data_IF_249395035800
#
_entry.id   IF_249395035800
#
_cell.length_a   1.000
_cell.length_b   1.000
_cell.length_c   1.000
_cell.angle_alpha   90.00
_cell.angle_beta   90.00
_cell.angle_gamma   90.00
#
_symmetry.space_group_name_H-M   'P 1'
#
loop_
_entity.id
_entity.type
_entity.pdbx_description
1 polymer ?
#
# COMPACT_ATOMS: atom_id res chain seq x y z
N UNK A 1 -1.83 20.90 1.32
CA UNK A 1 -0.99 21.07 2.61
C UNK A 1 -0.74 19.94 3.19
N UNK A 2 0.33 19.40 4.14
CA UNK A 2 1.01 18.59 4.64
C UNK A 2 0.07 19.18 5.88
N UNK A 3 0.18 18.09 7.00
CA UNK A 3 -0.22 17.89 8.03
C UNK A 3 0.69 18.89 8.95
N UNK A 4 1.95 18.89 8.92
CA UNK A 4 3.35 19.15 9.38
C UNK A 4 2.86 21.03 9.02
N UNK A 5 2.70 21.25 7.95
CA UNK A 5 2.19 22.47 7.65
C UNK A 5 1.14 23.42 8.50
N UNK A 6 0.20 22.56 8.53
CA UNK A 6 -1.32 22.99 9.07
C UNK A 6 -0.60 23.01 11.07
N UNK A 7 -0.14 22.25 11.35
CA UNK A 7 0.11 22.01 13.02
C UNK A 7 1.57 22.65 13.19
N UNK A 8 2.67 23.09 12.50
CA UNK A 8 3.74 24.16 12.49
C UNK A 8 4.71 22.54 13.01
N UNK A 9 4.19 21.56 12.74
CA UNK A 9 5.20 20.55 13.51
C UNK A 9 6.33 20.30 12.08
N UNK A 10 7.62 19.55 12.66
CA UNK A 10 8.45 19.03 11.96
C UNK A 10 8.42 17.99 12.04
N UNK A 11 8.54 16.71 11.20
CA UNK A 11 8.99 15.47 11.19
C UNK A 11 10.31 14.98 10.41
N UNK A 12 11.04 14.56 11.10
CA UNK A 12 12.69 13.67 10.35
C UNK A 12 13.80 14.72 10.42
N UNK A 13 14.82 14.70 9.51
CA UNK A 13 15.70 15.23 9.39
C UNK A 13 16.45 15.47 7.68
N UNK A 14 15.46 15.15 7.47
CA UNK A 14 15.27 15.20 5.50
C UNK A 14 14.77 16.47 5.20
N UNK A 15 15.04 17.43 4.01
CA UNK A 15 14.10 18.70 3.20
C UNK A 15 13.01 17.50 2.58
N UNK A 16 11.68 18.34 2.96
CA UNK A 16 10.97 17.64 2.40
C UNK A 16 10.47 18.00 0.63
N UNK A 17 10.01 17.07 0.12
CA UNK A 17 9.38 17.32 -1.32
C UNK A 17 8.47 18.99 -1.50
N UNK A 18 8.31 19.01 -2.83
CA UNK A 18 7.26 20.27 -3.27
C UNK A 18 5.97 19.87 -2.74
N UNK A 19 5.42 19.51 -2.56
CA UNK A 19 4.50 19.24 -1.49
C UNK A 19 4.22 18.36 -0.16
N UNK A 20 5.28 18.17 0.17
CA UNK A 20 5.03 17.34 1.21
C UNK A 20 4.30 16.16 1.50
N UNK A 21 4.03 15.75 -0.07
CA UNK A 21 3.61 14.17 0.00
C UNK A 21 3.70 12.94 -0.42
N UNK A 22 4.06 11.99 -0.15
CA UNK A 22 4.28 10.29 -0.93
C UNK A 22 4.29 10.36 -2.37
N UNK A 23 3.43 11.23 -2.57
CA UNK A 23 3.00 11.67 -4.36
C UNK A 23 4.49 12.56 -5.25
N UNK A 24 5.69 13.39 -4.15
CA UNK A 24 6.58 13.90 -4.52
C UNK A 24 7.32 13.17 -4.93
N UNK A 25 7.34 11.56 -4.74
CA UNK A 25 8.74 10.82 -5.08
C UNK A 25 8.17 10.43 -6.90
N UNK A 26 8.21 10.38 -7.83
CA UNK A 26 8.70 10.35 -9.50
C UNK A 26 7.87 9.08 -9.66
N UNK A 27 6.53 9.17 -10.32
CA UNK A 27 6.00 7.77 -10.58
C UNK A 27 5.10 7.24 -9.39
N UNK A 28 4.72 7.21 -8.16
CA UNK A 28 4.00 6.96 -7.29
C UNK A 28 2.72 7.75 -7.35
N UNK A 29 1.79 6.91 -7.39
CA UNK A 29 0.45 7.23 -7.34
C UNK A 29 -0.32 6.82 -6.73
N UNK A 30 -1.34 7.74 -5.97
CA UNK A 30 -2.05 7.38 -4.66
C UNK A 30 -3.85 7.37 -5.28
N UNK A 31 -4.67 6.50 -4.64
CA UNK A 31 -5.96 6.47 -4.93
C UNK A 31 -6.67 6.51 -3.81
N UNK A 32 -8.07 6.93 -3.62
CA UNK A 32 -8.74 6.70 -2.82
C UNK A 32 -10.74 6.67 -2.71
N UNK A 33 -11.05 5.29 -2.69
CA UNK A 33 -12.40 4.96 -2.60
C UNK A 33 -13.05 5.35 -0.89
N UNK A 34 -13.81 6.62 -0.82
CA UNK A 34 -14.65 6.34 0.45
C UNK A 34 -15.87 6.35 0.51
N UNK A 35 -16.21 5.21 1.59
CA UNK A 35 -17.88 4.84 1.26
C UNK A 35 -18.69 5.81 2.65
N UNK A 36 -19.61 6.25 2.53
CA UNK A 36 -20.02 7.43 3.59
C UNK A 36 -21.24 7.11 3.42
N UNK A 37 -22.00 6.04 3.95
CA UNK A 37 -23.68 5.69 3.91
C UNK A 37 -24.10 5.58 5.53
N UNK A 38 -24.59 6.23 5.95
CA UNK A 38 -25.36 6.84 7.44
C UNK A 38 -24.21 6.46 8.52
N UNK A 39 -24.12 5.38 9.39
CA UNK A 39 -22.78 5.26 10.47
C UNK A 39 -21.70 4.20 9.53
N UNK A 40 -21.70 4.34 8.27
CA UNK A 40 -20.80 3.91 7.57
C UNK A 40 -19.86 5.02 7.26
N UNK A 41 -18.74 4.59 7.85
CA UNK A 41 -17.57 6.30 7.38
C UNK A 41 -16.29 4.96 6.84
N UNK A 42 -15.79 4.44 5.96
CA UNK A 42 -15.03 3.26 5.85
C UNK A 42 -14.50 3.87 4.26
N UNK A 43 -13.20 3.29 3.74
CA UNK A 43 -12.83 3.10 2.17
C UNK A 43 -11.37 2.61 2.10
N UNK A 44 -10.85 2.74 0.69
CA UNK A 44 -9.46 2.12 0.63
C UNK A 44 -8.79 3.29 0.20
N UNK A 45 -7.50 3.10 0.43
CA UNK A 45 -6.71 4.00 -0.22
C UNK A 45 -5.47 2.77 -0.83
N UNK A 46 -5.21 3.07 -2.20
CA UNK A 46 -4.26 2.01 -2.87
C UNK A 46 -3.02 3.18 -3.13
N UNK A 47 -2.20 2.63 -2.86
CA UNK A 47 -0.87 3.03 -3.10
C UNK A 47 0.10 2.18 -4.52
N UNK A 48 0.51 2.94 -5.85
CA UNK A 48 1.41 2.06 -6.70
C UNK A 48 2.89 3.10 -6.61
N UNK A 49 3.59 1.85 -6.31
CA UNK A 49 4.78 2.48 -6.74
C UNK A 49 5.35 3.07 -7.18
N UNK A 50 4.87 2.41 -8.64
CA UNK A 50 5.93 3.21 -9.74
C UNK A 50 4.56 2.60 -10.85
N UNK A 51 4.86 2.87 -12.30
CA UNK A 51 3.98 3.31 -13.61
C UNK A 51 4.47 1.68 -14.22
N UNK A 52 5.16 1.09 -13.77
CA UNK A 52 5.70 -0.48 -14.73
C UNK A 52 4.62 -1.34 -14.12
N UNK A 53 5.28 -2.73 -13.83
CA UNK A 53 4.13 -3.90 -13.76
C UNK A 53 5.20 -4.33 -12.36
N UNK A 54 4.78 -4.07 -11.05
CA UNK A 54 5.15 -4.28 -10.21
C UNK A 54 5.53 -5.70 -9.63
N UNK A 55 4.87 -6.74 -10.42
CA UNK A 55 5.03 -8.00 -9.76
C UNK A 55 6.39 -8.15 -11.12
N UNK A 56 6.84 -8.12 -12.08
CA UNK A 56 7.68 -8.61 -12.79
C UNK A 56 8.95 -7.19 -11.99
N UNK A 57 8.76 -5.64 -12.13
CA UNK A 57 9.69 -4.86 -11.72
C UNK A 57 9.48 -4.50 -10.36
N UNK A 58 9.83 -5.67 -9.04
CA UNK A 58 9.79 -5.20 -7.97
C UNK A 58 10.67 -4.23 -7.82
N UNK A 59 9.43 -3.65 -6.41
CA UNK A 59 10.42 -2.65 -5.82
C UNK A 59 11.09 -2.65 -4.56
N UNK A 60 12.16 -2.44 -4.18
CA UNK A 60 12.91 -2.83 -2.38
C UNK A 60 12.07 -1.76 -1.67
N UNK A 61 11.65 -2.81 -0.80
CA UNK A 61 10.76 -2.07 0.49
C UNK A 61 11.34 -2.95 1.80
N UNK A 62 10.81 -2.24 2.57
CA UNK A 62 11.30 -2.24 4.28
C UNK A 62 9.94 -2.36 5.36
N UNK A 63 9.77 -3.10 6.05
CA UNK A 63 8.48 -2.68 6.42
C UNK A 63 8.87 -2.95 7.98
N UNK A 64 8.41 -2.36 8.75
CA UNK A 64 8.16 -2.49 10.79
C UNK A 64 6.98 -2.36 11.23
N UNK A 65 6.92 -3.12 11.94
CA UNK A 65 5.64 -3.62 13.26
C UNK A 65 5.75 -2.42 14.37
N UNK A 66 5.19 -1.13 14.53
CA UNK A 66 5.42 -0.77 15.78
C UNK A 66 5.08 -1.24 16.72
N UNK A 67 3.75 -2.01 16.83
CA UNK A 67 2.74 -2.87 17.95
C UNK A 67 2.26 -3.54 17.06
N UNK A 68 1.74 -4.93 17.82
CA UNK A 68 0.99 -6.37 17.50
C UNK A 68 -0.25 -5.65 16.93
N UNK A 69 -1.35 -4.67 17.18
CA UNK A 69 -2.33 -4.84 17.57
C UNK A 69 -2.81 -4.23 15.81
N UNK A 70 -2.18 -3.71 14.83
CA UNK A 70 -2.31 -4.02 13.89
C UNK A 70 -2.75 -5.08 13.11
N UNK A 71 -3.44 -5.07 11.76
CA UNK A 71 -3.70 -5.76 10.76
C UNK A 71 -3.06 -5.89 9.61
N UNK A 72 -2.61 -7.25 9.22
CA UNK A 72 -2.05 -6.87 7.83
C UNK A 72 -1.92 -8.64 7.11
N UNK A 73 -1.51 -8.43 6.08
CA UNK A 73 -1.19 -9.56 5.16
C UNK A 73 -0.30 -9.20 4.01
N UNK A 74 0.73 -10.06 4.02
CA UNK A 74 1.81 -9.78 2.68
C UNK A 74 3.49 -9.29 3.71
N UNK A 75 3.16 -8.70 4.79
CA UNK A 75 4.65 -8.47 5.75
C UNK A 75 5.60 -9.22 5.85
N UNK A 76 5.33 -10.76 5.73
CA UNK A 76 6.47 -11.23 6.17
C UNK A 76 7.20 -11.28 4.95
N UNK A 77 6.68 -11.19 3.70
CA UNK A 77 7.34 -11.58 2.44
C UNK A 77 8.42 -9.99 2.19
N UNK A 78 7.24 -9.28 2.35
CA UNK A 78 8.32 -7.93 2.42
C UNK A 78 9.50 -7.86 3.41
N UNK A 79 9.18 -8.66 4.66
CA UNK A 79 10.17 -8.68 5.81
C UNK A 79 11.66 -9.59 5.43
N UNK A 80 11.13 -10.58 4.28
CA UNK A 80 11.99 -12.01 4.43
C UNK A 80 12.97 -11.29 2.82
N UNK A 81 11.78 -11.45 1.78
CA UNK A 81 12.57 -10.63 0.89
C UNK A 81 12.96 -9.24 0.10
N UNK A 82 12.33 -8.12 1.52
CA UNK A 82 12.88 -7.29 0.65
C UNK A 82 12.40 -6.69 -0.57
N UNK A 83 11.33 -6.86 -0.62
CA UNK A 83 10.64 -6.53 -2.08
C UNK A 83 9.24 -6.44 -2.05
N UNK A 84 8.97 -5.32 -3.08
CA UNK A 84 6.94 -5.42 -3.20
C UNK A 84 6.85 -5.76 -4.66
N UNK A 85 5.85 -6.42 -4.39
CA UNK A 85 5.64 -7.29 -5.60
C UNK A 85 3.71 -7.01 -6.27
N UNK A 86 3.00 -6.09 -4.95
CA UNK A 86 1.90 -5.60 -5.32
C UNK A 86 1.91 -4.04 -5.12
N UNK A 87 1.04 -3.40 -5.46
CA UNK A 87 -0.17 -2.23 -5.00
C UNK A 87 0.31 -2.48 -3.77
N UNK A 88 0.07 -1.48 -2.76
CA UNK A 88 -0.59 -1.12 -1.22
C UNK A 88 -1.48 -0.73 -1.03
N UNK A 89 -2.60 -1.58 -0.49
CA UNK A 89 -3.73 -1.66 0.02
C UNK A 89 -3.80 -1.31 1.42
N UNK A 90 -4.30 0.11 1.74
CA UNK A 90 -4.92 0.21 3.24
C UNK A 90 -6.08 0.45 2.95
N UNK A 91 -6.94 0.15 4.53
CA UNK A 91 -8.36 0.18 4.65
C UNK A 91 -8.95 -0.35 6.08
N UNK A 92 -10.03 -0.89 6.47
CA UNK A 92 -10.19 -0.67 8.13
C UNK A 92 -9.55 -1.98 8.13
N UNK A 93 -9.92 -2.64 9.63
CA UNK A 93 -9.37 -3.56 10.42
C UNK A 93 -9.91 -4.81 9.83
N UNK A 94 -10.99 -5.12 9.33
CA UNK A 94 -12.26 -5.76 9.37
C UNK A 94 -12.15 -6.19 7.56
N UNK A 95 -11.60 -5.02 7.32
CA UNK A 95 -11.79 -5.42 5.67
C UNK A 95 -10.65 -5.35 5.10
N UNK A 96 -9.46 -6.11 5.51
CA UNK A 96 -8.01 -6.58 5.27
C UNK A 96 -8.45 -7.99 4.51
N UNK A 97 -8.87 -8.45 5.25
CA UNK A 97 -9.11 -10.09 4.13
C UNK A 97 -9.42 -9.76 2.74
N UNK A 98 -10.85 -8.60 2.65
CA UNK A 98 -11.59 -8.88 1.55
C UNK A 98 -10.27 -7.50 0.83
N UNK A 99 -9.60 -6.76 0.69
CA UNK A 99 -9.16 -5.91 -0.21
C UNK A 99 -7.60 -6.83 -0.28
N UNK A 100 -7.08 -7.96 0.39
CA UNK A 100 -6.61 -8.81 -0.06
C UNK A 100 -7.01 -9.20 -1.13
N UNK A 101 -8.05 -10.01 -0.81
CA UNK A 101 -8.38 -10.61 -2.09
C UNK A 101 -8.71 -9.81 -3.47
N UNK A 102 -9.49 -9.02 -3.31
CA UNK A 102 -9.58 -8.08 -4.30
C UNK A 102 -8.24 -7.84 -5.30
N UNK A 103 -7.22 -7.23 -4.13
CA UNK A 103 -5.64 -7.00 -4.83
C UNK A 103 -5.17 -8.24 -5.48
N UNK A 104 -5.10 -9.76 -5.12
CA UNK A 104 -5.13 -10.66 -5.73
C UNK A 104 -5.68 -10.45 -7.30
N UNK A 105 -7.20 -11.05 -7.21
CA UNK A 105 -7.62 -10.63 -8.31
C UNK A 105 -7.47 -9.44 -9.26
N UNK A 106 -6.98 -8.17 -8.84
CA UNK A 106 -6.10 -7.31 -9.40
C UNK A 106 -4.90 -7.83 -10.39
N UNK A 107 -3.76 -8.79 -9.31
CA UNK A 107 -3.15 -8.85 -10.08
C UNK A 107 -3.40 -9.87 -10.97
N UNK A 108 -3.89 -11.04 -11.01
CA UNK A 108 -4.17 -12.22 -11.66
C UNK A 108 -4.57 -11.65 -12.92
N UNK A 109 -5.64 -10.35 -13.01
CA UNK A 109 -6.30 -9.80 -14.36
C UNK A 109 -5.01 -8.91 -15.33
N UNK A 110 -3.91 -9.20 -14.59
CA UNK A 110 -2.82 -8.70 -15.29
C UNK A 110 -1.33 -9.19 -15.38
N UNK A 111 -1.38 -10.42 -15.25
CA UNK A 111 -0.17 -11.29 -15.15
C UNK A 111 -0.34 -12.93 -15.18
N UNK A 112 -0.90 -13.07 -16.44
CA UNK A 112 -1.52 -14.18 -16.81
C UNK A 112 -0.38 -15.62 -16.09
N UNK A 113 0.63 -15.57 -15.82
CA UNK A 113 1.90 -16.22 -15.42
C UNK A 113 1.79 -16.05 -14.03
N UNK A 114 0.93 -15.72 -13.39
CA UNK A 114 0.91 -15.84 -11.64
C UNK A 114 0.08 -17.20 -11.75
N UNK A 115 1.00 -17.91 -10.69
CA UNK A 115 -0.33 -19.17 -10.32
C UNK A 115 0.44 -20.42 -11.63
N UNK A 116 1.24 -20.31 -12.62
CA UNK A 116 1.40 -21.01 -13.57
C UNK A 116 3.55 -21.14 -13.84
N UNK A 117 3.80 -19.85 -14.11
CA UNK A 117 5.45 -20.20 -14.43
C UNK A 117 6.08 -18.94 -13.74
N UNK A 118 5.11 -18.37 -13.19
CA UNK A 118 5.89 -16.93 -12.28
C UNK A 118 5.78 -17.08 -10.74
N UNK A 119 4.92 -18.29 -9.98
CA UNK A 119 4.86 -19.00 -8.59
C UNK A 119 3.61 -18.16 -8.57
N UNK A 120 3.42 -17.60 -7.05
CA UNK A 120 2.34 -17.11 -6.75
C UNK A 120 2.74 -15.32 -6.45
N UNK A 121 1.68 -14.66 -5.92
CA UNK A 121 1.62 -13.31 -5.63
C UNK A 121 1.27 -13.16 -3.96
N UNK A 122 1.61 -12.56 -3.39
CA UNK A 122 1.96 -11.96 -1.94
C UNK A 122 1.08 -10.59 -1.85
N UNK A 123 -0.39 -10.33 -1.64
CA UNK A 123 -0.87 -9.45 -1.82
C UNK A 123 -0.45 -8.53 -0.22
N UNK A 124 -0.12 -7.22 -0.46
CA UNK A 124 -0.12 -6.24 0.45
C UNK A 124 -1.28 -5.15 1.18
N UNK A 125 -1.92 -6.02 2.00
CA UNK A 125 -2.87 -5.31 3.06
C UNK A 125 -2.64 -4.96 4.55
N UNK A 126 -2.98 -3.63 4.55
CA UNK A 126 -2.82 -3.00 5.73
C UNK A 126 -3.68 -2.09 6.40
N UNK A 127 -4.36 -2.18 7.47
CA UNK A 127 -4.70 -1.19 8.22
C UNK A 127 -4.19 0.20 8.53
N UNK A 128 -5.00 1.05 8.30
CA UNK A 128 -4.33 2.47 8.73
C UNK A 128 -5.24 2.81 9.41
N UNK A 129 -4.66 3.95 10.61
CA UNK A 129 -5.46 4.13 11.88
C UNK A 129 -5.62 6.20 11.61
#
# INVERSE_FOLDING_TARGET
MGVESSYGLKFGYMDHGPRNLITDVPGVRVGHVTLHDGEVHTGVTAIIPHTGDVFHEKCLAGAHVINGFGKSIGLVQVQELGTLETPILLTNTLSVGTVSTALVEYMLERNDDIGLDAGTVNSLSLIHI
#
